data_IF_433047418736
#
_entry.id   IF_433047418736
#
_cell.length_a   1.000
_cell.length_b   1.000
_cell.length_c   1.000
_cell.angle_alpha   90.00
_cell.angle_beta   90.00
_cell.angle_gamma   90.00
#
_symmetry.space_group_name_H-M   'P 1'
#
loop_
_entity.id
_entity.type
_entity.pdbx_description
1 polymer ?
#
# COMPACT_ATOMS: atom_id res chain seq x y z
N UNK A 1 -6.98 4.86 12.48
CA UNK A 1 -6.06 5.22 11.13
C UNK A 1 -5.41 3.80 10.92
N UNK A 2 -5.45 2.75 9.77
CA UNK A 2 -5.10 1.40 10.03
C UNK A 2 -4.30 1.12 8.63
N UNK A 3 -3.40 0.65 8.95
CA UNK A 3 -2.38 0.20 7.47
C UNK A 3 -2.17 -1.58 7.53
N UNK A 4 -2.62 -1.51 6.16
CA UNK A 4 -2.37 -3.10 6.15
C UNK A 4 -1.50 -3.14 5.05
N UNK A 5 -0.66 -4.03 5.37
CA UNK A 5 0.70 -4.39 4.18
C UNK A 5 0.98 -5.84 3.73
N UNK A 6 1.66 -6.25 3.09
CA UNK A 6 1.92 -8.06 2.49
C UNK A 6 3.42 -7.68 2.07
N UNK A 7 4.13 -8.23 3.06
CA UNK A 7 5.63 -8.30 2.72
C UNK A 7 6.16 -9.68 2.58
N UNK A 8 6.76 -9.57 1.15
CA UNK A 8 7.41 -10.93 0.62
C UNK A 8 8.47 -10.51 -0.01
N UNK A 9 9.31 -11.76 -0.73
CA UNK A 9 10.45 -11.10 -1.45
C UNK A 9 11.73 -11.23 -0.60
N UNK A 10 11.50 -10.04 -0.17
CA UNK A 10 12.77 -9.45 0.21
C UNK A 10 12.10 -8.48 1.74
N UNK A 11 13.10 -7.93 2.58
CA UNK A 11 12.10 -6.90 3.45
C UNK A 11 13.19 -5.82 3.67
N UNK A 12 13.51 -5.44 2.37
CA UNK A 12 14.55 -4.31 1.98
C UNK A 12 13.70 -2.56 2.34
N UNK A 13 12.75 -2.93 1.62
CA UNK A 13 11.85 -1.43 1.87
C UNK A 13 11.28 -1.56 3.49
N UNK A 14 10.90 -2.83 4.02
CA UNK A 14 9.62 -2.77 5.16
C UNK A 14 10.40 -1.80 5.99
N UNK A 15 11.70 -1.53 6.80
CA UNK A 15 12.01 -0.63 7.30
C UNK A 15 11.68 1.00 7.00
N UNK A 16 11.78 1.81 5.83
CA UNK A 16 11.86 2.34 5.22
C UNK A 16 9.99 3.01 4.97
N UNK A 17 9.28 2.04 4.68
CA UNK A 17 7.73 1.90 4.97
C UNK A 17 7.30 2.34 6.16
N UNK A 18 7.33 1.17 7.17
CA UNK A 18 6.83 1.40 8.38
C UNK A 18 7.39 3.08 9.44
N UNK A 19 8.93 3.30 8.84
CA UNK A 19 9.34 4.80 9.68
C UNK A 19 8.19 5.46 8.79
N UNK A 20 7.84 6.21 7.45
CA UNK A 20 7.25 6.85 6.83
C UNK A 20 5.73 6.97 7.27
N UNK A 21 5.23 5.56 7.32
CA UNK A 21 3.71 5.61 8.16
C UNK A 21 3.58 5.71 9.48
N UNK A 22 4.36 5.16 10.25
CA UNK A 22 4.73 5.53 11.89
C UNK A 22 3.99 6.70 12.88
N UNK A 23 4.26 8.16 11.76
CA UNK A 23 3.45 9.49 12.21
C UNK A 23 1.98 9.91 12.27
N UNK A 24 1.38 8.64 10.99
CA UNK A 24 0.10 8.61 10.51
C UNK A 24 -0.57 8.12 10.37
N UNK A 25 -0.25 6.51 10.90
CA UNK A 25 -0.83 5.38 11.14
C UNK A 25 -1.02 4.97 12.99
N UNK A 26 -1.95 4.17 13.46
CA UNK A 26 -2.17 3.88 14.79
C UNK A 26 -2.31 2.98 14.61
N UNK A 27 -2.74 1.76 13.70
CA UNK A 27 -2.34 0.24 14.03
C UNK A 27 -1.91 -0.33 12.72
N UNK A 28 -0.83 -1.40 12.72
CA UNK A 28 0.00 -1.60 11.37
C UNK A 28 -0.68 -3.85 11.62
N UNK A 29 -1.02 -3.65 10.44
CA UNK A 29 -1.22 -4.89 10.15
C UNK A 29 -0.13 -5.47 9.05
N UNK A 30 0.62 -5.73 9.45
CA UNK A 30 1.94 -6.61 8.33
C UNK A 30 1.73 -7.64 8.33
N UNK A 31 1.96 -8.28 6.68
CA UNK A 31 1.55 -9.96 6.84
C UNK A 31 2.97 -10.20 6.12
N UNK A 32 3.10 -11.06 6.15
CA UNK A 32 4.46 -11.54 6.11
C UNK A 32 4.41 -13.07 5.30
N UNK A 33 4.50 -12.49 3.84
CA UNK A 33 4.39 -14.23 2.69
C UNK A 33 5.30 -14.45 2.67
N UNK A 34 5.80 -15.60 3.04
CA UNK A 34 6.63 -16.56 2.75
C UNK A 34 6.59 -17.65 1.85
N UNK A 35 7.62 -18.62 1.60
CA UNK A 35 7.39 -20.00 0.51
C UNK A 35 7.07 -21.14 1.38
N UNK A 36 7.51 -21.04 2.28
CA UNK A 36 7.78 -22.02 3.41
C UNK A 36 8.22 -21.62 4.72
N UNK A 37 8.15 -22.77 5.92
CA UNK A 37 7.83 -22.31 7.63
C UNK A 37 9.17 -21.70 7.91
N UNK A 38 10.33 -21.97 6.74
CA UNK A 38 12.05 -22.07 7.44
C UNK A 38 12.42 -20.84 6.08
N UNK A 39 11.74 -19.94 5.82
CA UNK A 39 11.32 -19.34 5.16
C UNK A 39 12.02 -17.53 5.42
N UNK A 40 13.23 -17.36 5.51
CA UNK A 40 14.19 -16.01 6.39
C UNK A 40 13.39 -14.97 6.73
N UNK A 41 12.71 -14.71 5.64
CA UNK A 41 11.60 -13.60 5.38
C UNK A 41 10.98 -13.27 6.39
N UNK A 42 10.65 -14.57 7.11
CA UNK A 42 9.91 -14.61 8.16
C UNK A 42 10.62 -13.84 9.30
N UNK A 43 11.94 -14.77 9.78
CA UNK A 43 12.88 -13.79 10.84
C UNK A 43 13.53 -12.48 10.34
N UNK A 44 13.50 -12.13 9.50
CA UNK A 44 14.03 -11.01 8.70
C UNK A 44 13.08 -9.86 8.80
N UNK A 45 11.47 -9.99 8.88
CA UNK A 45 10.48 -8.93 8.86
C UNK A 45 10.20 -8.94 10.08
N UNK A 46 10.06 -9.96 11.23
CA UNK A 46 10.23 -9.97 12.50
C UNK A 46 11.60 -9.27 13.41
N UNK A 47 12.15 -9.00 12.71
CA UNK A 47 13.69 -8.54 13.76
C UNK A 47 13.36 -6.66 13.53
N UNK A 48 12.76 -6.39 12.02
CA UNK A 48 12.38 -5.11 11.25
C UNK A 48 11.49 -4.75 12.24
N UNK A 49 10.03 -4.99 12.78
CA UNK A 49 8.79 -4.94 13.06
C UNK A 49 9.10 -4.97 14.62
N UNK A 50 10.50 -5.66 15.47
CA UNK A 50 10.15 -5.66 17.03
C UNK A 50 10.64 -4.14 17.13
N UNK A 51 11.23 -3.59 16.15
CA UNK A 51 12.40 -1.94 16.12
C UNK A 51 10.76 -1.23 16.84
N UNK A 52 10.06 -1.27 16.35
CA UNK A 52 8.68 -0.62 15.89
C UNK A 52 7.72 -0.91 17.17
N UNK A 53 7.90 -2.00 17.88
CA UNK A 53 7.33 -2.91 19.06
C UNK A 53 6.07 -3.63 18.41
N UNK A 54 6.46 -3.65 17.33
CA UNK A 54 5.24 -4.77 16.20
C UNK A 54 5.51 -6.31 16.43
N UNK A 55 4.32 -6.95 16.05
CA UNK A 55 4.83 -8.29 15.05
C UNK A 55 4.07 -8.58 13.75
N UNK A 56 4.46 -9.74 13.42
CA UNK A 56 3.58 -9.84 11.88
C UNK A 56 1.99 -10.13 12.40
N UNK A 57 1.54 -9.58 11.95
CA UNK A 57 -0.29 -9.89 12.15
C UNK A 57 -0.65 -11.15 11.47
N UNK A 58 -0.13 -11.66 10.55
CA UNK A 58 -0.03 -12.91 9.92
C UNK A 58 0.96 -13.32 9.17
N UNK A 59 1.15 -14.71 9.14
CA UNK A 59 2.31 -15.40 8.33
C UNK A 59 1.53 -16.20 7.36
N UNK A 60 1.83 -15.91 6.27
CA UNK A 60 1.28 -17.02 5.31
C UNK A 60 2.33 -17.53 4.09
N UNK A 61 1.95 -18.81 3.93
CA UNK A 61 2.98 -19.83 2.82
C UNK A 61 2.48 -20.07 2.01
N UNK A 62 2.73 -19.35 0.80
CA UNK A 62 2.01 -20.23 -0.59
C UNK A 62 3.38 -19.84 -1.54
N UNK A 63 3.61 -20.57 -2.46
CA UNK A 63 4.33 -20.88 -3.29
C UNK A 63 3.60 -21.81 -4.91
N UNK A 64 3.83 -21.11 -5.81
CA UNK A 64 4.34 -19.37 -6.45
C UNK A 64 3.63 -18.16 -5.75
N UNK A 65 4.11 -16.71 -5.83
CA UNK A 65 3.81 -15.92 -5.30
C UNK A 65 2.23 -15.85 -6.49
N UNK A 66 1.61 -15.43 -5.42
CA UNK A 66 0.27 -15.56 -6.27
C UNK A 66 -0.33 -13.61 -5.68
N UNK A 67 -0.58 -12.61 -6.95
CA UNK A 67 -1.09 -11.41 -6.54
C UNK A 67 -2.89 -11.14 -6.20
N UNK A 68 -3.17 -12.20 -6.62
CA UNK A 68 -5.12 -12.58 -6.02
C UNK A 68 -5.02 -13.02 -4.72
N UNK A 69 -3.89 -13.61 -4.09
CA UNK A 69 -3.68 -13.96 -2.88
C UNK A 69 -3.39 -12.87 -2.02
N UNK A 70 -2.63 -12.04 -2.54
CA UNK A 70 -1.88 -10.84 -1.92
C UNK A 70 -3.43 -9.83 -1.88
N UNK A 71 -4.26 -9.67 -2.77
CA UNK A 71 -5.51 -8.68 -2.80
C UNK A 71 -6.16 -9.65 -1.75
N UNK A 72 -6.72 -10.62 -1.85
CA UNK A 72 -7.53 -11.18 -0.52
C UNK A 72 -7.08 -11.55 0.43
N UNK A 73 -5.44 -11.20 0.89
CA UNK A 73 -5.33 -10.68 2.52
C UNK A 73 -5.40 -9.13 3.07
N UNK A 74 -5.81 -8.55 1.70
CA UNK A 74 -5.86 -6.85 1.98
C UNK A 74 -7.23 -6.95 2.10
N UNK A 75 -8.33 -7.83 1.58
CA UNK A 75 -9.29 -7.19 1.61
C UNK A 75 -10.28 -7.98 3.10
N UNK A 76 -9.52 -9.42 2.96
CA UNK A 76 -9.88 -10.07 4.26
C UNK A 76 -9.30 -9.07 5.65
N UNK A 77 -8.17 -8.56 5.46
CA UNK A 77 -7.93 -7.53 7.04
C UNK A 77 -8.61 -6.57 6.79
N UNK A 78 -8.88 -5.14 6.12
CA UNK A 78 -9.45 -4.25 5.83
C UNK A 78 -11.32 -4.42 6.26
N UNK A 79 -11.74 -5.83 5.94
CA UNK A 79 -13.10 -5.85 6.29
C UNK A 79 -12.99 -6.25 7.83
N UNK A 80 -11.69 -6.24 8.52
CA UNK A 80 -12.08 -6.44 10.19
C UNK A 80 -12.69 -5.06 10.51
N UNK A 81 -12.47 -4.22 10.08
CA UNK A 81 -13.21 -2.90 10.71
C UNK A 81 -13.61 -2.12 9.54
N UNK A 82 -14.72 -2.90 9.12
CA UNK A 82 -15.18 -1.87 7.77
C UNK A 82 -15.92 -0.85 7.80
N UNK A 83 -15.81 0.22 8.98
CA UNK A 83 -16.59 1.73 9.06
C UNK A 83 -15.22 2.34 9.13
N UNK A 84 -14.06 2.06 9.08
CA UNK A 84 -12.80 2.88 10.20
C UNK A 84 -11.97 2.95 8.43
N UNK A 85 -11.23 3.25 8.55
CA UNK A 85 -10.00 3.83 7.18
C UNK A 85 -8.81 3.12 7.20
N UNK A 86 -8.63 2.81 6.40
CA UNK A 86 -7.24 2.14 6.03
C UNK A 86 -6.09 2.33 4.71
N UNK A 87 -4.99 2.65 4.63
CA UNK A 87 -4.07 2.64 4.10
C UNK A 87 -3.92 1.77 3.38
N UNK A 88 -3.63 1.18 2.31
CA UNK A 88 -3.20 -0.30 1.73
C UNK A 88 -1.95 0.35 0.22
N UNK A 89 -1.14 -0.22 1.16
CA UNK A 89 0.27 0.32 0.36
C UNK A 89 1.84 -1.27 0.62
N UNK A 90 1.59 -1.29 -0.69
CA UNK A 90 2.97 -2.68 -1.02
C UNK A 90 3.91 -2.54 -0.11
N UNK A 91 4.51 -3.12 0.36
CA UNK A 91 5.71 -2.62 1.45
C UNK A 91 6.74 -2.38 1.07
N UNK A 92 6.97 -1.73 -0.51
CA UNK A 92 8.05 -0.74 -1.12
C UNK A 92 6.84 0.39 -1.55
N UNK A 93 5.90 0.91 -1.38
CA UNK A 93 4.93 1.75 -1.43
C UNK A 93 4.83 2.90 -0.18
N UNK A 94 5.26 4.71 -0.62
CA UNK A 94 5.67 5.73 0.34
C UNK A 94 4.68 6.29 -0.06
N UNK A 95 3.35 6.42 0.08
CA UNK A 95 2.32 7.33 -0.30
C UNK A 95 2.43 8.59 0.18
N UNK A 96 2.38 9.85 -0.59
CA UNK A 96 2.05 11.14 -0.34
C UNK A 96 1.12 11.68 -0.44
N UNK A 97 0.62 12.71 0.41
CA UNK A 97 -0.80 13.00 -0.08
C UNK A 97 -0.68 14.70 0.29
N UNK A 98 -1.66 15.47 -0.85
CA UNK A 98 -1.62 17.02 -0.87
C UNK A 98 -1.58 17.30 0.53
N UNK A 99 -1.89 17.16 1.25
CA UNK A 99 -2.52 17.11 2.87
C UNK A 99 -2.42 16.35 3.85
N UNK A 100 -2.57 17.01 5.22
CA UNK A 100 -2.68 15.72 6.43
C UNK A 100 -3.66 15.11 5.94
N UNK A 101 -3.46 13.71 6.05
CA UNK A 101 -4.39 12.52 6.00
C UNK A 101 -6.07 12.76 6.74
N UNK A 102 -5.66 13.25 7.99
CA UNK A 102 -6.67 13.60 8.62
C UNK A 102 -7.81 14.69 8.36
N UNK A 103 -6.82 15.28 7.88
CA UNK A 103 -8.15 16.57 6.90
C UNK A 103 -8.42 15.84 5.13
N UNK A 104 -7.85 14.99 4.71
CA UNK A 104 -8.70 13.94 3.76
C UNK A 104 -9.72 13.18 3.95
N UNK A 105 -9.41 12.70 5.15
CA UNK A 105 -10.60 11.71 5.98
C UNK A 105 -11.99 12.81 6.08
N UNK A 106 -11.64 13.53 6.72
CA UNK A 106 -12.50 14.41 7.22
C UNK A 106 -13.37 14.92 5.82
N UNK A 107 -13.05 15.56 5.06
CA UNK A 107 -13.62 16.00 3.79
C UNK A 107 -13.92 14.75 3.06
N UNK A 108 -13.75 13.44 3.20
CA UNK A 108 -14.34 12.62 2.54
C UNK A 108 -15.68 12.12 3.38
N UNK A 109 -15.36 11.92 4.98
CA UNK A 109 -16.90 11.77 5.67
C UNK A 109 -17.59 12.82 5.23
N UNK A 110 -17.25 13.94 5.23
CA UNK A 110 -18.29 15.30 5.23
C UNK A 110 -18.85 15.47 3.65
N UNK A 111 -18.48 14.45 2.75
CA UNK A 111 -19.34 14.70 1.23
C UNK A 111 -19.49 13.15 1.39
N UNK A 112 -19.05 12.14 1.76
CA UNK A 112 -20.03 10.90 1.44
C UNK A 112 -18.41 9.99 0.76
N UNK A 113 -17.23 10.95 0.51
CA UNK A 113 -16.38 10.17 -0.16
C UNK A 113 -16.00 8.90 0.50
N UNK A 114 -15.51 7.58 -0.17
CA UNK A 114 -15.09 6.40 0.85
C UNK A 114 -13.57 6.01 0.08
N UNK A 115 -13.56 6.32 -0.38
CA UNK A 115 -12.18 5.57 -1.48
C UNK A 115 -11.23 7.03 -2.02
N UNK A 116 -9.64 7.21 -1.58
CA UNK A 116 -8.96 7.94 -2.22
C UNK A 116 -7.75 7.25 -3.73
N UNK A 117 -7.56 7.90 -4.63
CA UNK A 117 -6.84 7.44 -5.64
C UNK A 117 -5.60 8.45 -5.60
N UNK A 118 -4.48 7.55 -5.96
CA UNK A 118 -3.17 8.66 -5.65
C UNK A 118 -2.47 8.30 -7.43
N UNK A 119 -1.78 9.05 -8.06
CA UNK A 119 -1.14 8.83 -8.99
C UNK A 119 0.49 7.72 -8.65
N UNK A 120 0.62 6.68 -9.44
CA UNK A 120 1.33 5.87 -9.08
C UNK A 120 3.02 5.87 -9.89
N UNK A 121 4.17 6.28 -9.64
CA UNK A 121 5.19 6.94 -9.90
C UNK A 121 6.11 5.92 -9.31
N UNK A 122 6.86 5.54 -10.01
CA UNK A 122 8.20 4.57 -9.80
C UNK A 122 9.77 5.69 -9.60
N UNK A 123 10.45 5.23 -8.96
CA UNK A 123 11.67 6.00 -8.36
C UNK A 123 12.91 5.42 -8.57
N UNK A 124 13.63 5.74 -9.33
CA UNK A 124 15.44 5.07 -9.70
C UNK A 124 16.38 5.57 -9.53
N UNK A 125 17.46 4.84 -9.35
CA UNK A 125 18.51 6.39 -9.47
C UNK A 125 19.19 7.02 -10.30
N UNK A 126 20.13 7.69 -9.74
CA UNK A 126 20.44 8.65 -10.97
C UNK A 126 21.25 8.37 -12.52
N UNK A 127 22.00 7.03 -12.14
CA UNK A 127 22.35 6.34 -13.46
C UNK A 127 21.20 5.41 -14.36
N UNK A 128 20.08 5.42 -13.51
CA UNK A 128 18.60 4.34 -14.29
C UNK A 128 18.61 3.04 -13.46
N UNK A 129 19.72 2.68 -12.55
CA UNK A 129 19.67 1.63 -11.97
C UNK A 129 18.71 1.60 -10.47
N UNK A 130 18.46 0.45 -9.83
CA UNK A 130 17.77 0.30 -8.70
C UNK A 130 18.92 0.37 -7.79
N UNK A 131 19.92 1.09 -6.68
CA UNK A 131 20.66 0.96 -5.65
C UNK A 131 20.43 0.61 -4.51
N UNK A 132 21.49 -0.22 -4.02
CA UNK A 132 21.26 -0.89 -2.90
C UNK A 132 20.44 -0.16 -1.70
N UNK A 133 19.49 -0.20 -1.45
CA UNK A 133 18.88 0.20 -0.68
C UNK A 133 19.38 -0.51 1.02
N UNK A 134 19.72 0.28 2.41
CA UNK A 134 19.88 -0.61 3.44
C UNK A 134 18.93 0.26 4.52
N UNK A 135 18.76 0.08 5.87
CA UNK A 135 18.30 0.62 7.02
C UNK A 135 18.74 2.34 6.76
N UNK A 136 20.03 2.64 6.60
CA UNK A 136 20.36 3.55 6.52
C UNK A 136 20.74 4.62 5.46
N UNK A 137 20.11 3.93 4.58
CA UNK A 137 19.82 4.93 3.02
C UNK A 137 18.67 5.69 3.72
N UNK A 138 18.18 6.41 2.59
CA UNK A 138 17.71 7.65 2.26
C UNK A 138 17.23 7.39 0.94
N UNK A 139 15.92 6.99 1.01
CA UNK A 139 15.31 6.30 -0.23
C UNK A 139 15.54 6.88 -1.63
N UNK A 140 14.76 8.72 -1.13
CA UNK A 140 14.55 9.85 -1.81
C UNK A 140 15.68 10.51 -2.43
N UNK A 141 16.97 9.87 -1.83
CA UNK A 141 18.06 10.22 -2.45
C UNK A 141 18.63 9.38 -3.44
N UNK A 142 18.82 8.17 -2.79
CA UNK A 142 19.11 7.20 -3.29
C UNK A 142 18.48 7.09 -5.23
N UNK A 143 17.07 7.40 -4.84
CA UNK A 143 16.28 6.92 -5.77
C UNK A 143 16.06 8.52 -6.17
N UNK A 144 16.30 9.55 -7.22
CA UNK A 144 16.08 10.95 -7.11
C UNK A 144 15.41 11.16 -8.74
N UNK A 145 15.44 10.02 -9.90
CA UNK A 145 14.46 9.92 -10.79
C UNK A 145 13.04 9.40 -10.81
N UNK A 146 12.22 10.16 -10.53
CA UNK A 146 10.88 9.80 -10.74
C UNK A 146 9.91 9.67 -12.25
N UNK A 147 8.66 9.07 -12.39
CA UNK A 147 8.21 8.83 -13.09
C UNK A 147 7.51 7.75 -13.56
N UNK A 148 6.92 7.51 -14.70
CA UNK A 148 5.93 6.39 -15.07
C UNK A 148 6.96 5.38 -15.88
N UNK A 149 7.47 4.68 -15.50
CA UNK A 149 8.36 3.84 -16.49
C UNK A 149 8.04 1.88 -16.15
N UNK A 150 7.19 1.75 -15.62
CA UNK A 150 6.32 0.90 -16.14
C UNK A 150 5.38 1.05 -17.46
N UNK A 151 4.44 1.94 -17.36
CA UNK A 151 3.80 2.07 -18.41
C UNK A 151 3.93 1.83 -19.37
N UNK A 152 5.34 2.06 -20.26
CA UNK A 152 5.05 1.81 -21.84
C UNK A 152 5.60 0.14 -21.78
N UNK A 153 6.11 -0.80 -20.78
CA UNK A 153 6.77 -1.91 -20.33
C UNK A 153 5.71 -2.92 -20.42
N UNK A 154 5.21 -2.37 -19.05
CA UNK A 154 3.82 -3.91 -18.61
C UNK A 154 2.28 -3.09 -19.19
N UNK A 155 2.29 -2.23 -19.42
CA UNK A 155 0.81 -1.20 -19.65
C UNK A 155 0.36 -1.34 -18.26
N UNK A 156 1.08 -1.44 -17.00
CA UNK A 156 0.26 -1.34 -15.87
C UNK A 156 -0.36 0.35 -15.32
N UNK A 157 -1.82 -0.20 -15.14
CA UNK A 157 -2.25 1.31 -14.32
C UNK A 157 -1.62 2.12 -13.83
N UNK A 158 -1.68 3.25 -14.11
CA UNK A 158 -0.94 4.52 -13.12
C UNK A 158 -1.21 5.07 -12.24
N UNK A 159 -2.90 4.81 -11.59
CA UNK A 159 -3.79 4.70 -10.26
C UNK A 159 -3.08 3.70 -9.61
N UNK A 160 -3.29 3.92 -8.15
CA UNK A 160 -3.74 3.02 -7.06
C UNK A 160 -4.90 3.72 -6.45
N UNK A 161 -5.96 3.05 -5.90
CA UNK A 161 -6.52 3.12 -4.43
C UNK A 161 -5.46 3.13 -3.21
N UNK A 162 -5.09 4.32 -2.56
CA UNK A 162 -4.31 4.52 -1.23
C UNK A 162 -5.11 4.60 0.20
N UNK A 163 -5.90 4.71 0.36
CA UNK A 163 -7.19 4.69 1.08
C UNK A 163 -8.24 4.48 0.83
N UNK A 164 -8.74 3.88 2.14
CA UNK A 164 -10.19 3.28 1.73
C UNK A 164 -10.92 3.13 2.99
N UNK A 165 -12.44 2.97 3.05
CA UNK A 165 -13.17 2.37 4.26
C UNK A 165 -13.56 1.11 4.09
N UNK A 166 -13.31 0.40 5.22
CA UNK A 166 -12.87 -1.42 5.29
C UNK A 166 -13.93 -2.54 4.59
N UNK A 167 -15.09 -1.81 4.45
CA UNK A 167 -16.18 -2.16 4.10
C UNK A 167 -15.79 -2.39 2.28
N UNK A 168 -14.79 -1.79 1.69
CA UNK A 168 -14.77 -2.17 -0.02
C UNK A 168 -13.85 -2.52 -0.29
N UNK A 169 -13.57 -3.88 -1.32
CA UNK A 169 -12.60 -4.73 -1.40
C UNK A 169 -11.91 -3.90 -2.48
N UNK A 170 -10.89 -4.28 -2.84
CA UNK A 170 -9.77 -3.92 -4.03
C UNK A 170 -9.79 -4.79 -5.18
N UNK A 171 -10.03 -4.89 -5.78
CA UNK A 171 -8.74 -5.65 -7.22
C UNK A 171 -7.33 -6.06 -7.21
N UNK A 172 -7.31 -6.76 -7.85
CA UNK A 172 -6.02 -7.39 -8.02
C UNK A 172 -5.32 -5.82 -8.53
N UNK A 173 -3.70 -5.68 -7.58
CA UNK A 173 -3.43 -4.74 -8.13
C UNK A 173 -3.25 -3.27 -7.63
N UNK A 174 -4.53 -3.19 -6.80
CA UNK A 174 -4.94 -2.12 -5.90
C UNK A 174 -5.54 -0.94 -7.14
N UNK A 175 -5.95 -1.27 -7.90
CA UNK A 175 -6.04 -0.40 -9.29
C UNK A 175 -7.51 0.23 -9.22
N UNK A 176 -8.76 -0.67 -8.67
CA UNK A 176 -10.07 -0.18 -8.54
C UNK A 176 -10.61 -0.92 -7.10
N UNK A 177 -11.63 -0.14 -6.63
CA UNK A 177 -12.36 -0.48 -5.60
C UNK A 177 -13.58 -1.91 -6.90
N UNK A 178 -13.81 -3.15 -5.84
CA UNK A 178 -15.15 -3.61 -6.17
C UNK A 178 -16.30 -3.33 -5.80
N UNK A 179 -17.37 -3.12 -5.99
CA UNK A 179 -18.70 -2.59 -5.42
C UNK A 179 -19.01 -4.08 -5.21
N UNK A 180 -20.18 -3.98 -3.91
CA UNK A 180 -20.63 -5.59 -3.59
C UNK A 180 -21.52 -5.95 -5.16
N UNK A 181 -21.96 -5.69 -5.67
CA UNK A 181 -22.69 -5.53 -6.98
C UNK A 181 -21.96 -6.51 -8.17
N UNK A 182 -20.39 -6.39 -7.48
CA UNK A 182 -20.00 -7.14 -8.45
C UNK A 182 -18.85 -6.10 -9.65
N UNK A 183 -19.22 -5.03 -9.80
CA UNK A 183 -19.05 -4.00 -10.60
C UNK A 183 -17.80 -3.30 -10.27
N UNK A 184 -17.25 -2.80 -10.92
CA UNK A 184 -15.44 -1.88 -9.98
C UNK A 184 -15.74 -0.41 -10.59
N UNK A 185 -14.95 -0.03 -9.87
CA UNK A 185 -14.79 1.82 -9.48
C UNK A 185 -14.36 2.58 -11.43
N UNK A 186 -14.09 1.34 -11.73
CA UNK A 186 -13.59 1.94 -13.33
C UNK A 186 -14.78 2.02 -14.27
N UNK A 187 -16.18 1.72 -13.99
CA UNK A 187 -17.66 2.01 -14.16
C UNK A 187 -18.25 3.33 -13.64
N UNK A 188 -17.45 3.41 -12.40
CA UNK A 188 -18.39 4.94 -11.67
C UNK A 188 -17.30 5.30 -11.08
N UNK A 189 -16.60 6.06 -11.27
CA UNK A 189 -15.07 6.67 -10.63
C UNK A 189 -15.66 7.88 -9.95
N UNK A 190 -16.88 8.55 -9.94
CA UNK A 190 -17.18 9.77 -9.37
C UNK A 190 -17.79 9.68 -7.96
N UNK A 191 -18.68 9.12 -7.38
CA UNK A 191 -19.98 9.18 -6.90
C UNK A 191 -18.61 8.87 -5.17
N UNK A 192 -18.39 8.20 -5.02
CA UNK A 192 -17.18 7.84 -3.65
C UNK A 192 -15.90 7.83 -3.94
N UNK A 193 -15.39 8.59 -4.69
CA UNK A 193 -13.87 9.28 -4.90
C UNK A 193 -14.03 9.88 -4.48
N UNK A 194 -12.74 10.56 -3.39
CA UNK A 194 -12.26 11.99 -3.39
C UNK A 194 -11.83 12.27 -4.97
N UNK A 195 -12.06 13.58 -4.93
CA UNK A 195 -11.81 13.96 -6.09
C UNK A 195 -10.42 14.30 -6.44
N UNK A 196 -9.87 13.88 -7.42
CA UNK A 196 -8.39 13.23 -7.97
C UNK A 196 -7.91 14.71 -8.20
N UNK A 197 -8.30 15.92 -8.79
CA UNK A 197 -7.67 17.19 -8.48
C UNK A 197 -7.59 17.80 -7.10
N UNK A 198 -7.98 17.31 -6.26
CA UNK A 198 -7.83 18.14 -4.97
C UNK A 198 -6.63 17.01 -4.70
N UNK A 199 -6.03 16.07 -4.88
CA UNK A 199 -5.15 15.32 -4.45
C UNK A 199 -3.54 16.00 -5.62
N UNK A 200 -3.55 16.53 -6.50
CA UNK A 200 -1.83 17.23 -7.31
C UNK A 200 -2.07 18.88 -7.26
N UNK A 201 -2.86 19.62 -6.00
CA UNK A 201 -2.95 20.94 -6.04
C UNK A 201 -1.94 20.94 -4.45
#
# INVERSE_FOLDING_TARGET
MNLVTVCGHNTTMLYHMLKHYEPIVDEFYVIVYANHKNDSIISEAKKILQEYDLQPYKVVYEKPFNWNKVTEYYNETTSLKPDEWWIIADDDELQLYSKPIKQIVEECEQNGWEYVRGGFIDRIGEDGNFPKITKSSNAWEEMPNAGFFRYPLSRAEANKVTLLKGKHDVVSGQHFIQFEDGTTSWNDLQSLCYPIEKNFT
#
